data_IF_058750141182
#
_entry.id   IF_058750141182
#
_cell.length_a   1.000
_cell.length_b   1.000
_cell.length_c   1.000
_cell.angle_alpha   90.00
_cell.angle_beta   90.00
_cell.angle_gamma   90.00
#
_symmetry.space_group_name_H-M   'P 1'
#
loop_
_entity.id
_entity.type
_entity.pdbx_description
1 polymer ?
#
# COMPACT_ATOMS: atom_id res chain seq x y z
N UNK A 1 10.74 0.49 20.78
CA UNK A 1 9.63 1.78 20.54
C UNK A 1 8.87 1.02 18.92
N UNK A 2 7.90 1.03 19.33
CA UNK A 2 7.07 0.55 18.49
C UNK A 2 6.55 1.29 17.59
N UNK A 3 7.29 1.48 16.53
CA UNK A 3 6.91 2.99 15.54
C UNK A 3 5.64 2.50 14.92
N UNK A 4 4.53 3.34 14.96
CA UNK A 4 3.72 3.30 14.00
C UNK A 4 3.93 2.91 12.63
N UNK A 5 3.81 1.69 11.80
CA UNK A 5 3.91 1.90 10.75
C UNK A 5 2.83 1.90 9.93
N UNK A 6 2.57 3.58 9.53
CA UNK A 6 2.07 4.17 7.86
C UNK A 6 2.17 3.78 7.21
N UNK A 7 1.11 2.79 6.15
CA UNK A 7 1.42 3.17 5.14
C UNK A 7 0.76 4.16 4.33
N UNK A 8 0.71 3.85 3.10
CA UNK A 8 0.45 5.78 2.16
C UNK A 8 -0.35 4.69 0.80
N UNK A 9 -1.72 5.40 0.76
CA UNK A 9 -2.35 4.36 -0.31
C UNK A 9 -2.99 5.51 -1.24
N UNK A 10 -2.27 5.55 -2.49
CA UNK A 10 -2.86 6.81 -3.62
C UNK A 10 -2.90 6.02 -5.00
N UNK A 11 -3.29 7.24 -5.91
CA UNK A 11 -3.55 6.78 -7.23
C UNK A 11 -2.42 7.38 -8.46
N UNK A 12 -1.62 7.97 -7.93
CA UNK A 12 -0.66 8.72 -8.78
C UNK A 12 0.57 8.24 -8.47
N UNK A 13 1.27 8.14 -9.36
CA UNK A 13 2.90 6.94 -9.18
C UNK A 13 3.80 8.47 -9.04
N UNK A 14 3.94 9.65 -9.37
CA UNK A 14 4.96 10.25 -8.95
C UNK A 14 4.54 11.61 -7.76
N UNK A 15 2.95 11.52 -7.92
CA UNK A 15 3.16 12.17 -6.73
C UNK A 15 3.37 11.33 -5.02
N UNK A 16 2.64 10.61 -5.49
CA UNK A 16 2.08 9.66 -4.21
C UNK A 16 2.63 8.77 -3.71
N UNK A 17 3.07 8.02 -4.66
CA UNK A 17 3.99 6.50 -4.41
C UNK A 17 5.39 6.92 -4.33
N UNK A 18 6.06 7.87 -5.31
CA UNK A 18 7.71 8.51 -4.91
C UNK A 18 7.70 9.28 -3.85
N UNK A 19 6.58 10.50 -3.71
CA UNK A 19 6.38 11.15 -2.07
C UNK A 19 6.50 9.98 -1.06
N UNK A 20 5.58 8.97 -0.94
CA UNK A 20 5.26 8.37 0.30
C UNK A 20 6.96 7.35 0.45
N UNK A 21 7.77 6.85 -0.74
CA UNK A 21 8.56 6.16 -0.47
C UNK A 21 9.80 7.45 -0.05
N UNK A 22 10.26 8.43 -0.91
CA UNK A 22 11.07 9.31 -0.39
C UNK A 22 11.21 9.43 1.39
N UNK A 23 9.50 9.75 1.87
CA UNK A 23 9.37 10.16 2.94
C UNK A 23 9.31 8.43 3.96
N UNK A 24 9.94 7.66 3.64
CA UNK A 24 10.30 6.45 4.22
C UNK A 24 9.14 5.80 4.62
N UNK A 25 7.54 5.65 4.30
CA UNK A 25 6.81 5.31 4.49
C UNK A 25 6.24 3.91 3.08
N UNK A 26 5.55 2.67 3.68
CA UNK A 26 5.08 2.12 2.79
C UNK A 26 4.19 2.46 1.49
N UNK A 27 4.23 2.19 0.44
CA UNK A 27 3.59 2.77 -0.76
C UNK A 27 2.90 2.06 -0.96
N UNK A 28 1.33 2.01 -1.84
CA UNK A 28 0.60 1.47 -2.51
C UNK A 28 0.04 2.18 -3.35
N UNK A 29 -0.33 1.57 -4.87
CA UNK A 29 -0.66 2.33 -5.98
C UNK A 29 -1.81 1.89 -6.18
N UNK A 30 -3.26 2.35 -5.91
CA UNK A 30 -4.40 1.56 -6.10
C UNK A 30 -4.96 2.55 -7.08
N UNK A 31 -5.05 1.35 -8.51
CA UNK A 31 -5.29 2.07 -9.80
C UNK A 31 -6.35 1.12 -10.23
N UNK A 32 -7.66 1.35 -10.13
CA UNK A 32 -9.00 0.72 -10.56
C UNK A 32 -9.05 0.69 -11.64
N UNK A 33 -8.63 1.64 -12.42
CA UNK A 33 -8.74 1.56 -14.69
C UNK A 33 -7.80 1.02 -14.71
N UNK A 34 -6.97 0.44 -14.50
CA UNK A 34 -5.60 0.27 -14.57
C UNK A 34 -4.88 0.86 -15.53
N UNK A 35 -5.13 2.10 -15.49
CA UNK A 35 -4.41 3.06 -15.93
C UNK A 35 -2.45 3.37 -16.35
N UNK A 36 -2.05 2.55 -14.82
CA UNK A 36 -0.71 2.62 -14.89
C UNK A 36 -0.33 0.85 -14.81
N UNK A 37 -0.75 0.34 -15.30
CA UNK A 37 -0.55 -1.17 -14.52
C UNK A 37 0.71 -1.82 -15.57
N UNK A 38 1.29 -1.30 -16.54
CA UNK A 38 1.99 -1.47 -17.38
C UNK A 38 3.64 -1.05 -16.51
N UNK A 39 3.28 0.60 -16.29
CA UNK A 39 4.49 1.50 -15.98
C UNK A 39 4.93 0.73 -14.10
N UNK A 40 3.35 0.58 -13.79
CA UNK A 40 3.57 -0.41 -12.34
C UNK A 40 4.29 -1.53 -11.85
N UNK A 41 4.46 -2.15 -12.73
CA UNK A 41 5.12 -3.54 -13.67
C UNK A 41 6.29 -3.32 -13.59
N UNK A 42 7.26 -2.25 -13.93
CA UNK A 42 8.66 -1.83 -13.71
C UNK A 42 8.87 -1.38 -12.65
N UNK A 43 8.36 -1.09 -11.41
CA UNK A 43 8.57 -0.46 -10.11
C UNK A 43 8.44 -1.50 -9.41
N UNK A 44 9.94 -1.28 -8.02
CA UNK A 44 9.73 -1.81 -7.16
C UNK A 44 9.48 -1.65 -5.96
N UNK A 45 9.43 0.09 -5.67
CA UNK A 45 9.66 0.77 -4.72
C UNK A 45 7.64 0.98 -4.44
N UNK A 46 7.09 0.25 -4.76
CA UNK A 46 5.54 0.51 -3.92
C UNK A 46 4.96 -0.97 -4.56
N UNK A 47 3.68 -1.21 -4.11
CA UNK A 47 2.90 -2.12 -4.24
C UNK A 47 1.65 -2.05 -5.08
N UNK A 48 1.24 -1.97 -6.37
CA UNK A 48 0.39 -2.13 -7.59
C UNK A 48 -0.91 -2.91 -6.67
N UNK A 49 -1.63 -2.00 -6.53
CA UNK A 49 -3.48 -2.63 -6.08
C UNK A 49 -4.31 -2.86 -7.13
N UNK A 50 -5.28 -3.53 -8.08
CA UNK A 50 -6.43 -2.83 -8.71
C UNK A 50 -7.19 -2.85 -8.75
N UNK A 51 -7.47 -2.80 -7.05
CA UNK A 51 -8.66 -2.93 -5.93
C UNK A 51 -8.37 -2.53 -4.74
N UNK A 52 -9.14 -1.60 -3.93
CA UNK A 52 -8.79 -1.57 -2.54
C UNK A 52 -8.69 -3.23 -1.70
N UNK A 53 -9.91 -4.17 -2.21
CA UNK A 53 -9.74 -4.88 -1.10
C UNK A 53 -8.02 -5.66 -0.94
N UNK A 54 -7.72 -5.53 -2.47
CA UNK A 54 -5.91 -6.64 -2.25
C UNK A 54 -5.08 -6.03 -1.25
N UNK A 55 -5.39 -4.54 -0.61
CA UNK A 55 -4.49 -4.02 0.15
C UNK A 55 -4.87 -5.15 1.67
N UNK A 56 -5.91 -5.75 1.73
CA UNK A 56 -6.44 -6.37 3.05
C UNK A 56 -5.16 -7.92 2.91
N UNK A 57 -4.49 -8.17 1.73
CA UNK A 57 -3.24 -9.20 1.82
C UNK A 57 -2.16 -8.42 1.95
N UNK A 58 -1.84 -7.49 2.40
CA UNK A 58 -0.58 -6.75 2.54
C UNK A 58 -0.83 -6.21 3.81
N UNK A 59 -1.44 -5.87 4.61
CA UNK A 59 -1.77 -5.26 5.66
C UNK A 59 -1.59 -7.06 6.86
N UNK A 60 -0.52 -6.29 8.14
CA UNK A 60 -0.96 -7.61 9.26
C UNK A 60 -1.98 -7.81 9.77
N UNK A 61 -1.88 -9.18 9.59
CA UNK A 61 -3.50 -9.60 10.44
C UNK A 61 -3.08 -9.57 12.00
N UNK A 62 -4.34 -8.44 12.28
CA UNK A 62 -4.38 -8.55 13.99
C UNK A 62 -5.40 -9.97 14.04
N UNK A 63 -4.44 -10.35 15.72
CA UNK A 63 -5.14 -11.56 16.21
C UNK A 63 -6.85 -11.08 16.16
N UNK A 64 -7.45 -12.08 16.16
CA UNK A 64 -8.91 -11.63 16.56
C UNK A 64 -8.75 -11.32 18.59
N UNK A 65 -9.18 -10.17 18.74
CA UNK A 65 -8.83 -10.06 20.00
C UNK A 65 -9.49 -11.46 20.73
N UNK A 66 -9.00 -12.16 21.58
CA UNK A 66 -9.16 -13.32 22.05
C UNK A 66 -10.37 -12.97 23.18
N UNK A 67 -11.66 -13.19 22.57
CA UNK A 67 -12.49 -13.18 23.03
C UNK A 67 -12.31 -14.13 24.72
N UNK A 68 -11.71 -13.14 25.70
CA UNK A 68 -11.23 -14.14 27.04
C UNK A 68 -13.02 -13.78 27.93
N UNK A 69 -13.69 -14.48 27.89
CA UNK A 69 -15.13 -14.36 29.15
C UNK A 69 -13.99 -15.61 29.81
#
# INVERSE_FOLDING_TARGET
>A
MSAHQAVYVGDRIDDDCEGATAAGLTAFLIDRDAAHAQTASERADFTYLSNMAELLHHLPKVPAHGGGS
#
